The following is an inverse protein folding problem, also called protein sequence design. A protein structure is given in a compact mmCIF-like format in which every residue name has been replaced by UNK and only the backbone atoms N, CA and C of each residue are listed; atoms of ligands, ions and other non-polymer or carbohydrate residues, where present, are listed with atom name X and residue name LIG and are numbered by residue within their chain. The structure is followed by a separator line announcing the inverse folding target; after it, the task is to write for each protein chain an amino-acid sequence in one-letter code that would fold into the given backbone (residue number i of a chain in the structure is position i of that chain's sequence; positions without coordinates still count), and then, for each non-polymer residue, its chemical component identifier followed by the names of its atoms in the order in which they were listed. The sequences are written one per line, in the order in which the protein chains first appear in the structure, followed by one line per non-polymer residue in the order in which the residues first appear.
data_IF_051675817230
#
_entry.id   IF_051675817230
#
_cell.length_a   1.000
_cell.length_b   1.000
_cell.length_c   1.000
_cell.angle_alpha   90.00
_cell.angle_beta   90.00
_cell.angle_gamma   90.00
#
_symmetry.space_group_name_H-M   'P 1'
#
loop_
_entity.id
_entity.type
_entity.pdbx_description
1 polymer ?
#
# COMPACT_ATOMS: atom_id res chain seq x y z
N UNK A 1 7.07 -17.97 -12.03
CA UNK A 1 5.86 -17.54 -11.35
C UNK A 1 5.67 -18.67 -10.12
N UNK A 2 6.20 -18.46 -9.21
CA UNK A 2 5.93 -18.89 -8.02
C UNK A 2 4.51 -18.63 -7.22
N UNK A 3 3.21 -18.99 -7.32
CA UNK A 3 2.19 -18.29 -6.50
C UNK A 3 1.35 -17.07 -7.01
N UNK A 4 0.39 -16.76 -7.91
CA UNK A 4 -0.09 -15.79 -8.67
C UNK A 4 -1.08 -15.03 -7.74
N UNK A 5 -0.51 -14.46 -6.24
CA UNK A 5 -0.89 -13.98 -5.60
C UNK A 5 -0.21 -12.29 -5.77
N UNK A 6 -1.11 -11.19 -5.98
CA UNK A 6 -0.51 -10.06 -6.67
C UNK A 6 0.25 -9.08 -5.19
N UNK A 7 0.83 -8.55 -5.31
CA UNK A 7 1.26 -7.49 -4.00
C UNK A 7 1.27 -6.23 -4.05
N UNK A 8 0.25 -5.39 -3.54
CA UNK A 8 0.78 -3.80 -4.16
C UNK A 8 1.47 -3.02 -3.32
N UNK A 9 2.24 -2.57 -4.63
CA UNK A 9 3.97 -2.36 -3.47
C UNK A 9 3.31 -1.03 -3.00
N UNK A 10 2.65 0.05 -3.50
CA UNK A 10 2.43 1.25 -3.26
C UNK A 10 0.87 1.77 -4.05
N UNK A 11 0.30 2.74 -3.07
CA UNK A 11 -0.93 3.49 -3.83
C UNK A 11 -0.24 5.16 -3.76
N UNK A 12 -0.79 5.49 -4.93
CA UNK A 12 -0.08 7.17 -5.44
C UNK A 12 -1.41 7.77 -5.40
N UNK A 13 -1.44 8.74 -4.90
CA UNK A 13 -2.63 9.47 -4.49
C UNK A 13 -2.85 10.81 -5.22
N UNK A 14 -1.12 11.14 -6.08
CA UNK A 14 -1.99 12.27 -7.17
C UNK A 14 -0.06 12.08 -7.42
N UNK A 15 0.71 12.25 -8.29
CA UNK A 15 1.59 12.91 -8.77
C UNK A 15 2.75 11.62 -8.53
N UNK A 16 4.17 11.80 -9.58
CA UNK A 16 5.28 10.67 -9.74
C UNK A 16 5.48 10.31 -10.78
N UNK A 17 6.82 10.11 -10.95
CA UNK A 17 7.51 9.71 -12.28
C UNK A 17 7.69 8.04 -11.99
N UNK A 18 7.23 7.55 -13.82
CA UNK A 18 7.00 6.03 -13.34
C UNK A 18 8.70 5.88 -15.07
N UNK A 19 9.11 4.95 -14.67
CA UNK A 19 10.31 4.92 -15.83
C UNK A 19 11.83 5.18 -15.30
N UNK A 20 11.18 5.66 -13.65
CA UNK A 20 12.57 5.98 -13.68
C UNK A 20 14.06 4.69 -12.74
N UNK A 21 13.39 3.94 -12.48
CA UNK A 21 14.28 3.08 -12.44
C UNK A 21 15.10 2.44 -13.66
N UNK A 22 14.40 2.77 -14.54
CA UNK A 22 14.79 2.09 -16.04
C UNK A 22 15.59 2.88 -16.54
N UNK A 23 15.15 4.13 -16.60
CA UNK A 23 15.86 5.22 -17.25
C UNK A 23 17.41 5.30 -16.36
N UNK A 24 17.56 4.97 -15.00
CA UNK A 24 18.80 5.22 -14.73
C UNK A 24 19.80 4.06 -14.86
N UNK A 25 19.00 2.72 -14.25
CA UNK A 25 19.80 1.34 -14.59
C UNK A 25 19.90 1.08 -15.65
N UNK A 26 19.60 1.62 -17.15
CA UNK A 26 19.70 1.18 -18.23
C UNK A 26 18.86 0.30 -18.60
N UNK A 27 18.08 -0.36 -18.04
CA UNK A 27 17.63 -1.95 -18.05
C UNK A 27 15.91 -1.42 -17.91
N UNK A 28 15.43 -2.17 -19.07
CA UNK A 28 13.99 -2.07 -19.74
C UNK A 28 13.21 -3.24 -19.45
N UNK A 29 14.06 -4.13 -18.16
CA UNK A 29 12.58 -5.36 -17.32
C UNK A 29 11.65 -4.96 -16.78
N UNK A 30 10.05 -5.09 -17.34
CA UNK A 30 9.60 -4.61 -16.44
C UNK A 30 9.36 -5.67 -15.31
N UNK A 31 9.48 -4.86 -14.31
CA UNK A 31 9.62 -5.56 -12.24
C UNK A 31 8.41 -5.50 -11.78
N UNK A 32 7.58 -4.15 -12.32
CA UNK A 32 6.45 -3.80 -11.46
C UNK A 32 5.30 -3.49 -12.69
N UNK A 33 3.85 -4.08 -12.34
CA UNK A 33 2.88 -3.32 -13.12
C UNK A 33 2.20 -2.24 -12.54
N UNK A 34 1.66 -1.07 -13.19
CA UNK A 34 1.19 -0.22 -12.38
C UNK A 34 -0.34 0.02 -13.09
N UNK A 35 -1.37 -0.18 -12.67
CA UNK A 35 -2.66 0.09 -12.68
C UNK A 35 -3.22 1.85 -11.98
N UNK A 36 -4.44 2.26 -12.97
CA UNK A 36 -4.97 3.17 -12.95
C UNK A 36 -6.70 2.98 -12.12
N UNK A 37 -6.76 3.37 -10.89
CA UNK A 37 -7.97 3.06 -10.37
C UNK A 37 -9.04 4.34 -10.86
N UNK A 38 -8.97 5.33 -11.64
CA UNK A 38 -9.48 6.40 -11.65
C UNK A 38 -8.63 6.68 -13.60
N UNK A 39 -9.42 7.93 -13.97
CA UNK A 39 -8.86 8.87 -14.74
C UNK A 39 -7.67 9.47 -14.49
N UNK A 40 -6.35 9.34 -15.55
CA UNK A 40 -5.39 10.12 -15.28
C UNK A 40 -4.82 10.39 -16.39
N UNK A 41 -4.13 11.78 -16.50
CA UNK A 41 -3.50 12.02 -17.50
C UNK A 41 -1.94 11.97 -17.43
N UNK A 42 -1.03 11.41 -18.40
CA UNK A 42 0.16 11.65 -18.34
C UNK A 42 1.26 11.97 -19.46
N UNK A 43 2.40 12.51 -18.87
CA UNK A 43 2.89 12.85 -19.76
C UNK A 43 4.33 11.67 -20.02
N UNK A 44 4.27 11.33 -21.26
CA UNK A 44 5.18 10.62 -21.88
C UNK A 44 6.12 11.06 -22.32
N UNK A 45 7.54 10.85 -21.90
CA UNK A 45 9.12 11.30 -22.34
C UNK A 45 9.86 10.32 -23.12
N UNK A 46 9.66 10.00 -24.55
CA UNK A 46 11.00 9.10 -24.48
C UNK A 46 11.83 9.06 -24.22
N UNK A 47 12.75 7.94 -23.81
CA UNK A 47 14.04 7.72 -22.60
C UNK A 47 15.25 7.76 -23.99
N UNK A 48 14.82 7.01 -25.24
CA UNK A 48 16.18 7.24 -25.96
C UNK A 48 16.34 8.18 -26.81
N UNK A 49 15.40 9.35 -27.35
CA UNK A 49 15.92 10.22 -27.77
C UNK A 49 16.32 11.43 -26.93
N UNK A 50 16.17 11.44 -25.36
CA UNK A 50 16.46 12.31 -24.41
C UNK A 50 17.19 11.72 -23.40
N UNK A 51 17.98 10.58 -23.64
CA UNK A 51 18.95 10.35 -22.46
C UNK A 51 19.79 10.91 -21.65
N UNK A 52 20.73 11.47 -23.02
CA UNK A 52 21.76 12.74 -22.59
C UNK A 52 21.36 13.92 -21.93
N UNK A 53 20.06 14.32 -22.51
CA UNK A 53 20.00 15.59 -21.77
C UNK A 53 18.62 14.86 -20.43
N UNK A 54 18.15 13.74 -19.95
CA UNK A 54 17.56 13.53 -18.53
C UNK A 54 18.80 13.22 -17.77
N UNK A 55 19.88 12.76 -18.31
CA UNK A 55 20.96 11.87 -17.24
C UNK A 55 22.03 13.31 -16.41
N UNK A 56 22.23 13.87 -17.86
CA UNK A 56 23.01 15.22 -17.27
C UNK A 56 21.94 16.51 -16.77
N UNK A 57 20.70 16.74 -16.63
CA UNK A 57 19.98 17.64 -15.89
C UNK A 57 20.39 17.39 -14.49
N UNK A 58 20.61 17.64 -14.00
CA UNK A 58 20.92 17.30 -12.52
C UNK A 58 19.87 17.91 -11.33
N UNK A 59 18.80 18.52 -11.88
CA UNK A 59 17.53 19.14 -11.52
C UNK A 59 16.86 18.61 -11.61
N UNK A 60 16.33 17.80 -12.72
CA UNK A 60 15.80 16.07 -13.14
C UNK A 60 16.18 15.24 -11.90
N UNK A 61 17.43 15.10 -12.22
CA UNK A 61 17.92 13.84 -11.58
C UNK A 61 17.70 13.96 -10.50
N UNK A 62 17.96 14.94 -9.44
CA UNK A 62 17.50 15.12 -7.67
C UNK A 62 15.91 14.50 -7.61
N UNK A 63 15.12 15.32 -8.37
CA UNK A 63 13.69 14.75 -8.58
C UNK A 63 13.30 13.29 -8.48
N UNK A 64 14.31 12.77 -9.74
CA UNK A 64 14.25 10.87 -9.64
C UNK A 64 14.91 10.59 -8.44
N UNK A 65 16.02 11.11 -7.78
CA UNK A 65 16.55 10.60 -6.70
C UNK A 65 15.34 10.24 -5.35
N UNK A 66 14.54 11.98 -5.39
CA UNK A 66 13.59 11.97 -4.05
C UNK A 66 12.65 11.28 -4.39
N UNK A 67 11.52 10.96 -5.46
CA UNK A 67 11.01 9.98 -5.72
C UNK A 67 10.89 8.62 -5.45
N UNK A 68 12.45 8.41 -6.11
CA UNK A 68 12.98 6.88 -5.45
C UNK A 68 13.19 6.87 -3.95
N UNK A 69 13.64 7.78 -3.11
CA UNK A 69 14.18 7.58 -1.64
C UNK A 69 12.62 7.20 -1.17
N UNK A 70 11.53 8.27 -1.65
CA UNK A 70 10.21 7.99 -1.01
C UNK A 70 9.75 6.91 -0.98
N UNK A 71 9.77 6.32 -2.15
CA UNK A 71 9.23 4.70 -3.05
C UNK A 71 9.88 3.67 -2.30
N UNK A 72 11.14 3.87 -1.97
CA UNK A 72 12.21 2.81 -0.96
C UNK A 72 11.61 3.14 0.63
N UNK A 73 11.72 3.78 1.12
CA UNK A 73 11.15 4.20 2.66
C UNK A 73 9.79 3.52 2.44
N UNK A 74 8.51 3.97 1.12
CA UNK A 74 7.36 3.40 1.85
C UNK A 74 7.41 1.60 1.56
N UNK A 75 8.07 1.04 0.72
CA UNK A 75 8.61 -0.24 0.46
C UNK A 75 9.00 -1.04 1.58
N UNK A 76 10.18 0.10 2.70
CA UNK A 76 10.68 -0.57 3.31
C UNK A 76 9.61 -0.77 4.82
N UNK A 77 9.14 0.08 4.51
CA UNK A 77 8.20 0.48 6.02
C UNK A 77 6.83 -0.91 5.97
N UNK A 78 6.31 -0.93 4.63
CA UNK A 78 5.25 -2.05 4.31
C UNK A 78 5.62 -3.54 4.46
N UNK A 79 7.20 -3.74 4.13
CA UNK A 79 8.34 -4.66 4.51
C UNK A 79 8.42 -5.30 5.71
N UNK A 80 8.66 -4.30 6.85
CA UNK A 80 9.13 -4.47 8.25
C UNK A 80 7.61 -4.44 9.09
N UNK A 81 6.39 -3.98 8.03
CA UNK A 81 5.17 -3.87 8.94
C UNK A 81 4.70 -5.65 8.61
N UNK A 82 4.89 -5.96 7.42
CA UNK A 82 4.90 -7.24 7.05
C UNK A 82 5.55 -8.44 7.88
N UNK A 83 6.70 -8.05 8.29
CA UNK A 83 7.77 -8.66 8.53
C UNK A 83 7.79 -9.00 10.13
N UNK A 84 7.07 -7.91 10.88
CA UNK A 84 7.28 -7.87 13.02
C UNK A 84 5.56 -7.84 13.11
N UNK A 85 4.67 -7.99 12.26
CA UNK A 85 3.72 -8.02 13.37
C UNK A 85 3.06 -9.01 12.08
N UNK A 86 1.36 -9.75 12.86
CA UNK A 86 1.01 -10.61 12.48
C UNK A 86 -0.28 -10.12 11.45
N UNK A 87 -0.85 -10.83 10.69
CA UNK A 87 -2.15 -10.44 10.08
C UNK A 87 -3.21 -9.89 10.71
N UNK A 88 -3.36 -9.87 12.01
CA UNK A 88 -4.32 -9.63 12.72
C UNK A 88 -3.95 -8.12 13.69
N UNK A 89 -2.60 -7.83 13.85
CA UNK A 89 -2.15 -6.81 13.83
C UNK A 89 -2.61 -5.64 12.64
N UNK A 90 -2.21 -5.64 11.47
CA UNK A 90 -1.80 -5.27 10.61
C UNK A 90 -3.33 -4.67 10.03
N UNK A 91 -4.32 -5.99 10.26
CA UNK A 91 -5.84 -5.14 9.86
C UNK A 91 -6.28 -4.46 10.83
N UNK A 92 -6.36 -4.68 12.12
CA UNK A 92 -6.21 -3.51 12.95
C UNK A 92 -6.23 -2.14 12.92
N UNK A 93 -4.82 -2.13 12.96
CA UNK A 93 -4.00 -0.85 12.25
C UNK A 93 -4.53 0.11 11.49
N UNK A 94 -5.18 -1.08 10.23
CA UNK A 94 -6.12 -0.55 8.62
C UNK A 94 -7.14 -0.38 8.97
N UNK A 95 -7.90 -1.02 9.85
CA UNK A 95 -9.35 -0.64 10.00
C UNK A 95 -9.59 1.06 11.10
N UNK A 96 -8.30 1.16 11.72
CA UNK A 96 -8.74 2.32 12.88
C UNK A 96 -7.95 3.20 11.79
N UNK A 97 -6.97 3.17 10.75
CA UNK A 97 -6.55 4.45 10.15
C UNK A 97 -7.47 4.76 8.94
N UNK A 98 -8.42 3.66 8.03
CA UNK A 98 -9.34 3.77 7.12
C UNK A 98 -10.49 4.14 7.82
N UNK A 99 -10.91 4.21 9.16
CA UNK A 99 -12.33 4.41 9.52
C UNK A 99 -12.72 6.18 10.12
N UNK A 100 -14.06 6.30 9.13
CA UNK A 100 -14.38 7.63 10.33
C UNK A 100 -15.57 7.43 10.80
N UNK A 101 -15.49 8.33 11.84
CA UNK A 101 -16.69 8.18 12.89
C UNK A 101 -17.17 6.55 13.40
N UNK A 102 -15.92 5.74 13.18
CA UNK A 102 -16.02 4.39 14.27
C UNK A 102 -16.92 3.93 12.79
N UNK A 103 -16.96 4.23 11.85
CA UNK A 103 -17.56 3.15 10.74
C UNK A 103 -16.27 2.72 9.86
N UNK A 104 -15.81 1.57 8.96
CA UNK A 104 -14.42 1.28 8.41
C UNK A 104 -15.98 0.89 7.39
N UNK A 105 -15.01 0.95 5.96
CA UNK A 105 -15.76 0.91 4.93
C UNK A 105 -15.13 0.43 3.37
N UNK A 106 -14.37 -0.30 3.22
CA UNK A 106 -13.23 -0.55 2.10
C UNK A 106 -13.80 -2.07 1.51
N UNK A 107 -12.97 -2.28 0.46
CA UNK A 107 -12.75 -3.78 -0.54
C UNK A 107 -12.30 -4.54 -0.59
N UNK A 108 -12.50 -5.50 0.35
CA UNK A 108 -12.00 -6.54 0.96
C UNK A 108 -10.65 -7.01 0.04
N UNK A 109 -10.97 -7.03 -1.61
CA UNK A 109 -10.05 -7.46 -2.22
C UNK A 109 -8.47 -6.68 -2.05
N UNK A 110 -8.85 -4.97 -2.02
CA UNK A 110 -7.93 -4.49 -1.82
C UNK A 110 -7.13 -4.42 -0.63
N UNK A 111 -8.41 -4.68 0.32
CA UNK A 111 -7.76 -4.42 1.50
C UNK A 111 -7.04 -5.86 2.15
N UNK A 112 -7.26 -7.13 1.12
CA UNK A 112 -6.54 -8.11 1.59
C UNK A 112 -4.94 -8.24 0.49
N UNK A 113 -5.05 -7.49 -0.50
CA UNK A 113 -3.78 -6.94 -1.31
C UNK A 113 -2.99 -6.30 -0.43
N UNK A 114 -3.35 -4.85 -0.12
CA UNK A 114 -2.82 -4.09 0.59
C UNK A 114 -1.74 -4.70 1.86
N UNK A 115 -2.76 -5.72 2.51
CA UNK A 115 -1.86 -6.18 4.34
C UNK A 115 -1.33 -7.26 3.43
N UNK A 116 -0.97 -7.57 2.55
CA UNK A 116 -0.36 -9.03 2.18
C UNK A 116 -0.62 -10.22 2.40
N UNK A 117 -2.18 -9.88 2.67
CA UNK A 117 -2.92 -11.65 3.19
C UNK A 117 -3.97 -12.06 1.98
N UNK A 118 -4.09 -13.27 2.17
CA UNK A 118 -5.45 -13.77 1.01
C UNK A 118 -6.84 -13.36 1.89
N UNK A 119 -7.33 -13.13 0.90
CA UNK A 119 -8.68 -12.47 0.64
C UNK A 119 -9.70 -13.59 1.98
N UNK A 120 -9.12 -14.94 2.11
CA UNK A 120 -9.68 -15.64 3.01
C UNK A 120 -9.09 -15.62 4.36
N UNK A 121 -7.80 -15.34 4.66
CA UNK A 121 -7.44 -14.75 5.61
C UNK A 121 -7.81 -13.50 6.54
N UNK A 122 -8.27 -12.53 5.61
CA UNK A 122 -8.66 -11.31 6.23
C UNK A 122 -10.10 -11.77 6.68
N UNK A 123 -11.27 -12.52 6.34
CA UNK A 123 -12.22 -12.57 5.87
C UNK A 123 -12.24 -13.43 7.27
N UNK A 124 -11.67 -14.40 7.82
CA UNK A 124 -11.42 -14.90 8.93
C UNK A 124 -10.71 -14.26 10.33
N UNK A 125 -10.79 -13.08 10.29
CA UNK A 125 -9.40 -11.71 10.81
C UNK A 125 -10.85 -11.08 11.14
N UNK A 126 -11.52 -10.59 10.20
CA UNK A 126 -13.19 -9.87 10.26
C UNK A 126 -13.88 -10.44 10.90
N UNK A 127 -13.96 -11.97 10.82
CA UNK A 127 -14.95 -12.75 11.63
C UNK A 127 -14.70 -13.17 13.49
N UNK A 128 -13.53 -13.22 13.39
CA UNK A 128 -12.85 -13.31 14.34
C UNK A 128 -13.38 -12.17 15.67
N UNK A 129 -13.04 -10.78 14.74
CA UNK A 129 -13.13 -9.91 15.50
C UNK A 129 -14.59 -9.12 15.82
N UNK A 130 -15.27 -10.11 14.19
CA UNK A 130 -17.07 -9.63 15.47
C UNK A 130 -17.17 -11.06 15.90
N UNK A 131 -16.87 -12.07 16.16
CA UNK A 131 -17.21 -12.91 17.15
C UNK A 131 -16.95 -12.59 18.68
N UNK A 132 -15.87 -11.71 18.84
CA UNK A 132 -15.30 -11.25 20.16
C UNK A 132 -16.28 -9.57 19.90
N UNK A 133 -16.80 -9.16 19.84
CA UNK A 133 -17.59 -7.92 19.56
C UNK A 133 -16.47 -6.72 19.96
N UNK A 134 -15.57 -6.49 19.13
CA UNK A 134 -14.53 -5.25 18.83
C UNK A 134 -15.25 -4.69 17.51
N UNK A 135 -15.79 -5.54 16.48
CA UNK A 135 -16.80 -4.71 15.49
C UNK A 135 -17.77 -5.25 15.46
N UNK A 136 -18.81 -4.75 14.56
CA UNK A 136 -19.84 -4.96 14.49
C UNK A 136 -20.49 -4.94 12.93
N UNK A 137 -21.00 -6.02 12.03
CA UNK A 137 -21.12 -5.93 10.87
C UNK A 137 -22.43 -5.36 10.20
N UNK A 138 -21.99 -4.49 9.28
CA UNK A 138 -23.49 -3.62 9.14
C UNK A 138 -23.62 -3.65 7.73
N UNK A 139 -24.55 -3.02 7.24
CA UNK A 139 -24.83 -3.41 5.75
C UNK A 139 -23.89 -3.01 4.98
N UNK A 140 -23.31 -1.70 5.26
CA UNK A 140 -21.92 -1.44 4.51
C UNK A 140 -20.72 -0.97 4.42
N UNK A 141 -20.28 -2.09 5.69
CA UNK A 141 -19.57 -2.34 5.89
C UNK A 141 -18.99 -2.74 7.58
N UNK A 142 -18.25 -2.34 8.65
CA UNK A 142 -18.26 -2.16 10.01
C UNK A 142 -18.30 -1.26 10.67
N UNK A 143 -18.74 -1.44 11.79
CA UNK A 143 -18.56 -0.48 13.22
C UNK A 143 -17.94 -0.50 13.88
N UNK A 144 -16.78 0.27 14.76
CA UNK A 144 -16.20 -0.01 15.86
C UNK A 144 -16.72 -0.31 17.12
N UNK A 145 -17.66 -1.14 17.66
CA UNK A 145 -17.61 -1.46 19.07
C UNK A 145 -16.38 -0.90 20.29
N UNK A 146 -15.64 -1.57 20.24
CA UNK A 146 -14.55 -1.29 21.42
C UNK A 146 -13.44 -1.08 20.56
N UNK A 147 -13.19 0.20 20.07
CA UNK A 147 -12.15 0.87 19.99
C UNK A 147 -10.53 0.65 20.58
N UNK A 148 -10.68 0.53 22.01
CA UNK A 148 -9.84 0.68 22.84
C UNK A 148 -8.92 -0.86 23.07
N UNK A 149 -10.02 -1.72 22.66
CA UNK A 149 -9.77 -3.26 22.33
C UNK A 149 -8.58 -3.51 21.02
N UNK A 150 -9.19 -2.63 19.60
CA UNK A 150 -8.87 -2.37 18.59
C UNK A 150 -7.13 -2.13 18.46
N UNK A 151 -7.11 -0.61 19.51
CA UNK A 151 -6.09 -0.45 19.27
C UNK A 151 -5.00 -0.69 20.10
N UNK A 152 -5.35 -1.92 21.10
CA UNK A 152 -4.30 -2.70 21.69
C UNK A 152 -3.90 -3.76 20.92
N UNK A 153 -5.10 -4.33 20.17
CA UNK A 153 -4.58 -5.71 19.01
C UNK A 153 -4.06 -4.59 17.42
N UNK A 154 -3.63 -3.60 17.62
CA UNK A 154 -3.35 -2.53 16.60
C UNK A 154 -1.50 -2.11 16.78
N UNK A 155 -0.78 -2.62 15.85
CA UNK A 155 0.54 -2.38 15.57
C UNK A 155 1.17 -1.07 16.31
N UNK A 156 0.03 0.00 16.28
CA UNK A 156 0.54 1.39 16.85
C UNK A 156 0.73 1.61 18.54
N UNK A 157 -0.11 0.50 19.30
CA UNK A 157 0.09 0.17 20.60
C UNK A 157 1.80 -0.04 21.17
N UNK A 158 2.84 -0.79 20.22
CA UNK A 158 4.12 -1.15 20.22
C UNK A 158 4.70 -0.03 20.12
N UNK A 159 4.46 1.14 19.20
CA UNK A 159 5.24 2.02 19.57
C UNK A 159 5.92 3.57 20.63
N UNK A 160 4.99 3.05 21.64
CA UNK A 160 4.92 3.67 22.48
C UNK A 160 5.65 2.67 23.83
#
# INVERSE_FOLDING_TARGET
MENGSNLILSYYVSGGILGDIELLTNDYTATVTVITLSEVTCVKIPIEKNLDYLTQNLSFIRELATGLTIKLQDSSNNYLSTALFSGEERLCSYILDGSYKHHFQDNLRDVSETLGLSYRHVSRLLKKLVDEQIIERQTSGYYITNEDVLRKLSMTHKRN
#
